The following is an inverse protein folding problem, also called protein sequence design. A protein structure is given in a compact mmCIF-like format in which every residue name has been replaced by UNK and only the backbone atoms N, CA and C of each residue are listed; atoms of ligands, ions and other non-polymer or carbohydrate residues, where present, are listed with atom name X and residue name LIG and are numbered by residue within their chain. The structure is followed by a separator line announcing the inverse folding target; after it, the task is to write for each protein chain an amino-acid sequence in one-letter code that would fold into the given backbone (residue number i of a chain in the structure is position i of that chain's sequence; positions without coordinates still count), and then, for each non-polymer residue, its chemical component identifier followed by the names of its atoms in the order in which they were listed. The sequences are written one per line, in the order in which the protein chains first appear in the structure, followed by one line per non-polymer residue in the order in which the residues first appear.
data_IF_398194684211
#
_entry.id   IF_398194684211
#
_cell.length_a   1.000
_cell.length_b   1.000
_cell.length_c   1.000
_cell.angle_alpha   90.00
_cell.angle_beta   90.00
_cell.angle_gamma   90.00
#
_symmetry.space_group_name_H-M   'P 1'
#
loop_
_entity.id
_entity.type
_entity.pdbx_description
1 polymer ?
#
# COMPACT_ATOMS: atom_id res chain seq x y z
N UNK A 1 11.29 -2.29 22.76
CA UNK A 1 11.18 -3.15 21.72
C UNK A 1 12.45 -3.26 20.82
N UNK A 2 13.01 -4.73 20.01
CA UNK A 2 14.36 -4.63 19.47
C UNK A 2 13.85 -4.28 18.02
N UNK A 3 14.09 -3.90 16.70
CA UNK A 3 13.51 -3.46 15.96
C UNK A 3 13.74 -4.86 15.04
N UNK A 4 12.86 -5.26 14.35
CA UNK A 4 12.94 -6.04 13.72
C UNK A 4 13.31 -6.02 11.72
N UNK A 5 14.20 -5.99 11.52
CA UNK A 5 14.91 -5.67 9.79
C UNK A 5 15.03 -7.68 9.00
N UNK A 6 14.39 -8.17 8.61
CA UNK A 6 14.76 -9.32 7.68
C UNK A 6 15.60 -9.51 6.86
N UNK A 7 16.47 -8.16 6.34
CA UNK A 7 17.41 -7.52 5.82
C UNK A 7 18.67 -7.05 6.21
N UNK A 8 18.32 -7.35 7.77
CA UNK A 8 19.66 -7.17 8.58
C UNK A 8 20.87 -7.82 7.94
N UNK A 9 22.39 -7.54 7.64
CA UNK A 9 23.02 -8.11 7.40
C UNK A 9 22.74 -9.08 6.40
N UNK A 10 21.95 -8.94 5.37
CA UNK A 10 21.91 -10.16 4.30
C UNK A 10 22.32 -9.34 2.55
N UNK A 11 22.95 -9.83 2.09
CA UNK A 11 23.29 -9.42 0.29
C UNK A 11 22.29 -9.17 -0.07
N UNK A 12 22.50 -7.85 -1.22
CA UNK A 12 21.22 -7.29 -2.01
C UNK A 12 20.36 -8.39 -2.55
N UNK A 13 21.31 -9.41 -3.30
CA UNK A 13 21.07 -10.57 -4.23
C UNK A 13 20.04 -11.21 -3.13
N UNK A 14 19.71 -11.55 -2.07
CA UNK A 14 19.62 -12.46 -1.14
C UNK A 14 18.04 -11.44 -1.01
N UNK A 15 18.03 -10.38 -1.37
CA UNK A 15 16.45 -9.45 -0.60
C UNK A 15 15.34 -10.02 -1.16
N UNK A 16 15.37 -10.46 -2.69
CA UNK A 16 13.91 -10.99 -2.99
C UNK A 16 13.72 -12.14 -2.82
N UNK A 17 14.32 -13.27 -2.49
CA UNK A 17 14.38 -14.51 -2.19
C UNK A 17 13.70 -13.93 -0.42
N UNK A 18 14.39 -13.42 0.57
CA UNK A 18 13.64 -12.66 1.49
C UNK A 18 12.03 -12.47 1.51
N UNK A 19 11.87 -11.56 0.58
CA UNK A 19 10.59 -11.35 0.61
C UNK A 19 9.64 -12.30 -0.15
N UNK A 20 10.01 -12.95 -0.76
CA UNK A 20 9.18 -14.41 -1.05
C UNK A 20 9.31 -15.37 -0.09
N UNK A 21 9.69 -15.37 1.12
CA UNK A 21 9.40 -16.40 1.78
C UNK A 21 8.59 -15.40 3.26
N UNK A 22 9.12 -13.88 3.47
CA UNK A 22 8.18 -13.39 3.87
C UNK A 22 6.56 -13.17 3.37
N UNK A 23 6.27 -12.89 2.03
CA UNK A 23 4.65 -13.25 1.27
C UNK A 23 4.63 -14.15 1.54
N UNK A 24 5.49 -15.44 1.93
CA UNK A 24 4.54 -16.99 1.90
C UNK A 24 3.95 -17.04 3.13
N UNK A 25 4.72 -16.59 4.26
CA UNK A 25 4.34 -17.08 5.59
C UNK A 25 3.43 -15.88 6.08
N UNK A 26 3.01 -14.57 5.49
CA UNK A 26 1.98 -13.77 5.64
C UNK A 26 0.60 -14.28 5.68
N UNK A 27 -0.36 -14.61 6.98
CA UNK A 27 -1.48 -14.87 6.59
C UNK A 27 -2.43 -14.41 5.62
N UNK A 28 -2.78 -13.32 5.15
CA UNK A 28 -3.33 -12.75 3.30
C UNK A 28 -2.61 -13.51 2.76
N UNK A 29 -3.21 -14.17 1.85
CA UNK A 29 -2.97 -14.95 0.60
C UNK A 29 -2.49 -13.96 -0.37
N UNK A 30 -1.71 -14.20 -1.60
CA UNK A 30 -1.59 -12.77 -2.37
C UNK A 30 -3.18 -12.94 -3.64
N UNK A 31 -3.38 -13.80 -3.87
CA UNK A 31 -4.86 -14.31 -5.02
C UNK A 31 -5.66 -13.05 -3.84
N UNK A 32 -5.84 -13.72 -2.75
CA UNK A 32 -6.88 -12.83 -1.61
C UNK A 32 -6.49 -11.53 -1.63
N UNK A 33 -5.46 -10.83 -1.40
CA UNK A 33 -5.32 -9.41 -2.00
C UNK A 33 -5.60 -8.71 -2.95
N UNK A 34 -5.26 -9.47 -4.06
CA UNK A 34 -5.17 -8.89 -5.53
C UNK A 34 -6.68 -8.90 -5.59
N UNK A 35 -7.71 -9.47 -4.93
CA UNK A 35 -8.71 -9.49 -5.54
C UNK A 35 -9.51 -9.03 -4.93
N UNK A 36 -9.22 -8.43 -3.72
CA UNK A 36 -9.92 -7.20 -2.44
C UNK A 36 -9.83 -5.78 -3.32
N UNK A 37 -8.40 -5.76 -3.61
CA UNK A 37 -7.80 -4.33 -4.03
C UNK A 37 -8.41 -3.91 -5.43
N UNK A 38 -8.95 -5.09 -6.24
CA UNK A 38 -9.62 -4.92 -7.84
C UNK A 38 -10.93 -4.77 -7.38
N UNK A 39 -11.89 -5.64 -6.69
CA UNK A 39 -13.39 -5.36 -5.74
C UNK A 39 -13.27 -3.84 -5.88
N UNK A 40 -12.12 -3.54 -4.62
CA UNK A 40 -12.23 -1.98 -4.09
C UNK A 40 -12.19 -1.17 -4.77
N UNK A 41 -11.22 -1.35 -6.03
CA UNK A 41 -11.83 -0.17 -7.06
C UNK A 41 -12.88 -0.54 -7.63
N UNK A 42 -13.36 -1.30 -8.51
CA UNK A 42 -14.73 -1.23 -8.66
C UNK A 42 -15.51 -0.97 -8.03
N UNK A 43 -15.71 -1.00 -6.75
CA UNK A 43 -17.08 -0.76 -5.99
C UNK A 43 -16.41 1.14 -5.73
N UNK A 44 -16.04 1.77 -6.16
CA UNK A 44 -15.58 2.92 -6.23
C UNK A 44 -16.47 3.54 -7.45
N UNK A 45 -16.65 3.39 -8.60
CA UNK A 45 -17.47 3.71 -9.68
C UNK A 45 -18.85 2.60 -9.78
N UNK A 46 -18.67 1.72 -9.07
CA UNK A 46 -20.51 1.13 -8.51
C UNK A 46 -21.01 1.73 -7.76
N UNK A 47 -20.34 2.75 -6.38
CA UNK A 47 -20.96 3.75 -5.76
C UNK A 47 -21.33 5.01 -6.32
N UNK A 48 -22.47 5.55 -5.53
CA UNK A 48 -23.46 6.67 -5.57
C UNK A 48 -22.58 7.80 -4.40
N UNK A 49 -22.95 9.34 -4.51
CA UNK A 49 -23.06 10.40 -3.88
C UNK A 49 -24.26 11.17 -4.25
N UNK A 50 -25.39 10.70 -3.24
CA UNK A 50 -26.70 10.82 -3.87
C UNK A 50 -26.89 10.19 -5.28
N UNK A 51 -27.79 11.33 -5.86
CA UNK A 51 -27.99 10.38 -7.29
C UNK A 51 -27.36 10.27 -8.42
N UNK A 52 -26.13 11.24 -8.26
CA UNK A 52 -24.57 10.92 -9.05
C UNK A 52 -23.84 9.71 -9.01
N UNK A 53 -22.99 9.61 -9.76
CA UNK A 53 -22.36 8.53 -9.99
C UNK A 53 -20.60 9.04 -10.09
N UNK A 54 -20.04 8.40 -9.51
CA UNK A 54 -18.08 8.54 -10.03
C UNK A 54 -18.34 7.74 -11.31
N UNK A 55 -17.26 8.74 -12.27
CA UNK A 55 -17.14 8.20 -14.05
C UNK A 55 -17.82 8.50 -14.66
N UNK A 56 -19.00 9.42 -13.90
CA UNK A 56 -20.28 9.46 -14.83
C UNK A 56 -20.21 11.21 -14.85
N UNK A 57 -21.10 11.12 -13.39
CA UNK A 57 -21.41 12.81 -13.26
C UNK A 57 -20.07 13.48 -12.24
N UNK A 58 -19.54 12.71 -11.91
CA UNK A 58 -18.08 13.12 -10.64
C UNK A 58 -17.02 12.56 -11.51
N UNK A 59 -16.01 13.26 -11.34
CA UNK A 59 -14.39 12.55 -11.74
C UNK A 59 -13.82 13.20 -10.35
N UNK A 60 -13.61 12.98 -9.54
CA UNK A 60 -12.95 13.55 -8.36
C UNK A 60 -11.24 13.21 -9.17
N UNK A 61 -10.48 14.24 -7.79
CA UNK A 61 -8.96 14.26 -8.54
C UNK A 61 -8.45 13.15 -8.16
N UNK A 62 -7.24 12.81 -8.54
CA UNK A 62 -6.49 10.88 -7.89
C UNK A 62 -6.31 11.08 -6.63
N UNK A 63 -6.30 11.65 -5.59
CA UNK A 63 -5.66 11.88 -4.46
C UNK A 63 -7.13 11.34 -3.61
N UNK A 64 -7.90 11.56 -4.15
CA UNK A 64 -9.83 11.31 -3.55
C UNK A 64 -9.90 9.44 -3.63
N UNK A 65 -9.21 9.50 -5.05
CA UNK A 65 -9.31 7.96 -5.39
C UNK A 65 -8.54 7.46 -4.78
N UNK A 66 -7.94 7.51 -4.41
CA UNK A 66 -6.73 6.48 -3.68
C UNK A 66 -6.81 6.47 -2.40
N UNK A 67 -7.48 7.63 -1.61
CA UNK A 67 -8.12 7.52 -0.46
C UNK A 67 -9.49 6.78 -0.78
N UNK A 68 -10.65 7.02 -1.45
CA UNK A 68 -11.38 5.29 -1.62
C UNK A 68 -10.71 4.50 -1.64
N UNK A 69 -9.96 3.81 -2.61
CA UNK A 69 -9.09 2.31 -2.68
C UNK A 69 -8.42 2.46 -1.40
N UNK A 70 -7.82 3.04 -0.55
CA UNK A 70 -7.44 3.04 0.35
C UNK A 70 -8.29 2.24 1.90
N UNK A 71 -9.40 3.35 1.86
CA UNK A 71 -10.30 2.82 3.05
C UNK A 71 -11.31 1.41 2.52
N UNK A 72 -11.43 1.42 1.16
CA UNK A 72 -12.31 0.16 0.92
C UNK A 72 -11.33 -1.25 1.09
N UNK A 73 -10.00 -1.16 0.52
CA UNK A 73 -9.17 -2.43 0.58
C UNK A 73 -9.40 -2.80 2.02
N UNK A 74 -9.25 -1.72 3.20
CA UNK A 74 -9.45 -2.53 4.33
C UNK A 74 -10.73 -2.90 4.75
N UNK A 75 -11.22 -1.80 4.90
CA UNK A 75 -13.17 -2.77 4.93
C UNK A 75 -13.37 -3.54 4.06
N UNK A 76 -13.01 -4.27 2.95
CA UNK A 76 -13.10 -5.58 2.48
C UNK A 76 -12.22 -6.61 3.08
N UNK A 77 -11.08 -6.38 3.20
CA UNK A 77 -10.29 -7.35 3.98
C UNK A 77 -10.77 -7.67 5.80
N UNK A 78 -11.34 -6.46 6.34
CA UNK A 78 -11.95 -6.65 7.56
C UNK A 78 -13.41 -7.37 7.14
N UNK A 79 -14.02 -7.24 6.33
CA UNK A 79 -15.09 -7.62 6.46
C UNK A 79 -15.26 -9.44 6.04
N UNK A 80 -14.50 -9.89 5.44
CA UNK A 80 -13.81 -10.88 5.14
C UNK A 80 -13.37 -12.33 6.52
N UNK A 81 -13.00 -11.66 7.35
CA UNK A 81 -12.16 -11.86 8.45
C UNK A 81 -12.19 -11.06 9.70
N UNK A 82 -13.66 -10.78 10.16
CA UNK A 82 -13.05 -9.56 11.45
C UNK A 82 -13.03 -9.85 12.63
N UNK A 83 -12.80 -11.22 12.70
CA UNK A 83 -11.78 -11.79 13.74
C UNK A 83 -10.07 -12.17 13.89
N UNK A 84 -9.81 -11.52 11.91
CA UNK A 84 -8.90 -11.72 12.41
C UNK A 84 -7.89 -10.33 11.94
N UNK A 85 -8.85 -9.80 11.31
CA UNK A 85 -8.48 -8.60 10.22
C UNK A 85 -9.21 -7.32 11.19
N UNK A 86 -8.42 -6.33 11.42
CA UNK A 86 -9.26 -4.72 11.82
C UNK A 86 -8.76 -3.65 11.08
N UNK A 87 -9.87 -2.39 11.01
CA UNK A 87 -9.47 -1.63 10.68
C UNK A 87 -8.34 -0.85 11.77
N UNK A 88 -7.46 0.46 10.86
CA UNK A 88 -6.74 0.58 12.35
C UNK A 88 -8.20 1.54 13.38
N UNK A 89 -7.49 1.45 14.76
CA UNK A 89 -8.52 1.90 15.73
C UNK A 89 -7.71 3.27 16.32
N UNK A 90 -6.11 3.31 16.18
CA UNK A 90 -5.16 4.24 16.68
C UNK A 90 -4.52 4.71 15.69
N UNK A 91 -3.53 6.47 15.67
CA UNK A 91 -2.66 6.71 14.73
C UNK A 91 -1.55 6.10 15.12
N UNK A 92 -1.29 4.91 15.80
CA UNK A 92 -0.05 3.96 15.72
C UNK A 92 -0.17 2.80 14.97
N UNK A 93 -1.62 2.19 14.56
CA UNK A 93 -2.12 0.92 13.98
C UNK A 93 -1.48 1.38 12.66
N UNK A 94 -0.92 0.67 11.92
CA UNK A 94 -1.16 0.20 10.24
C UNK A 94 -2.54 0.38 9.81
N UNK A 95 -2.33 0.47 8.58
CA UNK A 95 -4.32 0.36 7.68
C UNK A 95 -4.85 -0.60 8.05
N UNK A 96 -4.35 -1.86 8.02
CA UNK A 96 -4.59 -3.21 8.44
C UNK A 96 -4.63 -3.69 9.78
N UNK A 97 -4.95 -3.70 10.60
CA UNK A 97 -4.45 -4.80 12.17
C UNK A 97 -4.71 -6.27 12.02
N UNK A 98 -3.51 -7.15 12.13
CA UNK A 98 -3.67 -8.39 11.74
C UNK A 98 -3.86 -8.49 13.60
N UNK A 99 -4.87 -9.07 14.15
CA UNK A 99 -5.26 -9.32 15.55
C UNK A 99 -4.70 -10.24 16.08
N UNK A 100 -4.32 -11.61 15.74
CA UNK A 100 -3.38 -12.32 16.48
C UNK A 100 -1.60 -12.27 16.64
N UNK A 101 -1.27 -11.55 15.55
CA UNK A 101 0.09 -10.71 15.72
C UNK A 101 0.73 -9.56 14.69
N UNK A 102 0.74 -8.43 15.37
CA UNK A 102 0.88 -7.08 14.74
C UNK A 102 1.65 -6.78 13.93
N UNK A 103 2.57 -7.89 14.16
CA UNK A 103 3.85 -7.93 12.75
C UNK A 103 3.13 -8.08 11.70
N UNK A 104 2.52 -9.02 11.28
CA UNK A 104 1.58 -9.35 10.37
C UNK A 104 0.56 -7.71 9.95
N UNK A 105 0.63 -6.28 10.46
CA UNK A 105 0.07 -5.72 9.60
C UNK A 105 0.29 -4.84 9.12
N UNK A 106 -0.51 -4.39 8.13
CA UNK A 106 -0.01 -4.15 6.51
C UNK A 106 -0.40 -2.59 6.11
N UNK A 107 0.57 -1.80 5.93
CA UNK A 107 0.39 -0.44 5.62
C UNK A 107 0.07 -0.48 4.01
N UNK A 108 -1.08 0.36 3.72
CA UNK A 108 -1.57 0.97 2.70
C UNK A 108 -1.12 2.14 1.85
N UNK A 109 -0.72 1.72 0.53
CA UNK A 109 -0.22 3.04 -0.26
C UNK A 109 -0.19 3.05 -1.55
N UNK A 110 -1.40 3.58 -1.81
CA UNK A 110 -1.81 3.97 -3.38
C UNK A 110 -1.25 5.26 -4.24
N UNK A 111 -1.07 4.94 -5.75
CA UNK A 111 -0.71 6.37 -6.17
C UNK A 111 -1.15 6.32 -7.25
N UNK A 112 -1.37 7.49 -8.23
CA UNK A 112 -1.67 7.46 -9.63
C UNK A 112 -0.63 7.54 -10.69
N UNK A 113 0.86 7.63 -10.23
CA UNK A 113 2.29 7.38 -10.66
C UNK A 113 2.18 6.03 -11.45
N UNK A 114 2.42 5.17 -12.14
CA UNK A 114 2.28 4.10 -12.80
C UNK A 114 3.16 2.99 -11.95
N UNK A 115 4.51 3.64 -11.51
CA UNK A 115 5.35 2.56 -10.95
C UNK A 115 5.56 3.07 -9.68
N UNK A 116 5.15 3.98 -8.82
CA UNK A 116 6.40 4.72 -7.65
C UNK A 116 4.98 5.18 -6.54
N UNK A 117 4.92 4.60 -5.63
CA UNK A 117 4.48 5.01 -4.21
C UNK A 117 5.51 6.09 -3.52
N UNK A 118 4.57 7.02 -2.23
CA UNK A 118 4.89 8.32 -1.86
C UNK A 118 4.72 7.93 -0.85
N UNK A 119 5.22 8.55 0.27
CA UNK A 119 5.19 8.55 2.12
C UNK A 119 5.06 9.93 2.54
N UNK A 120 4.24 10.33 3.37
CA UNK A 120 4.49 11.71 3.79
C UNK A 120 5.97 11.92 4.40
N UNK A 121 6.62 13.28 4.64
CA UNK A 121 7.70 13.50 5.23
C UNK A 121 8.34 12.79 6.26
N UNK A 122 7.11 12.41 7.19
CA UNK A 122 7.48 11.67 8.46
C UNK A 122 7.97 10.50 8.18
N UNK A 123 7.75 9.50 7.20
CA UNK A 123 8.27 8.45 6.79
C UNK A 123 9.91 8.53 6.75
N UNK A 124 10.74 9.67 6.52
CA UNK A 124 12.22 9.83 6.03
C UNK A 124 12.79 10.50 7.11
N UNK A 125 11.77 10.92 8.45
CA UNK A 125 12.15 11.49 9.92
C UNK A 125 12.58 10.65 10.80
N UNK A 126 14.13 10.42 11.63
CA UNK A 126 14.49 9.87 12.10
C UNK A 126 13.66 10.44 13.39
N UNK A 127 12.76 9.85 14.15
CA UNK A 127 11.64 10.14 15.08
C UNK A 127 12.10 8.76 16.32
N UNK A 128 12.68 9.00 17.58
CA UNK A 128 12.93 8.05 18.21
C UNK A 128 11.78 7.32 18.45
N UNK A 129 10.69 7.58 18.87
CA UNK A 129 9.28 6.90 19.01
C UNK A 129 8.41 6.49 17.47
N UNK A 130 9.39 6.35 16.77
CA UNK A 130 7.99 5.55 15.07
C UNK A 130 8.77 4.71 14.18
N UNK A 131 10.32 4.32 14.62
CA UNK A 131 11.07 4.29 14.22
C UNK A 131 10.69 1.97 14.11
N UNK A 132 9.65 1.64 14.94
CA UNK A 132 9.12 0.47 14.94
C UNK A 132 7.64 0.63 13.92
N UNK A 133 6.82 1.33 14.28
CA UNK A 133 5.48 1.68 13.39
C UNK A 133 5.87 2.10 11.99
N UNK A 134 6.58 2.38 11.56
CA UNK A 134 6.80 2.41 9.93
C UNK A 134 7.87 1.57 9.68
N UNK A 135 8.44 0.38 10.01
CA UNK A 135 8.77 -0.77 9.50
C UNK A 135 7.74 -1.92 9.37
N UNK A 136 7.28 -2.93 8.25
CA UNK A 136 6.60 -3.97 8.17
C UNK A 136 6.16 -4.40 7.03
N UNK A 137 4.98 -4.86 6.84
CA UNK A 137 4.14 -5.50 5.60
C UNK A 137 3.17 -3.78 5.01
N UNK A 138 3.37 -3.73 3.51
CA UNK A 138 3.02 -2.84 2.67
C UNK A 138 2.57 -3.31 1.64
N UNK A 139 1.38 -2.90 1.06
CA UNK A 139 0.89 -3.13 0.06
C UNK A 139 0.36 -1.71 -0.64
N UNK A 140 1.27 -1.71 -2.05
CA UNK A 140 1.28 -0.89 -3.05
C UNK A 140 0.53 -0.87 -4.31
N UNK A 141 -0.30 -0.59 -4.31
CA UNK A 141 -1.26 0.53 -5.24
C UNK A 141 -0.63 1.16 -6.60
N UNK A 142 -1.00 0.92 -7.68
CA UNK A 142 -0.62 2.21 -8.62
C UNK A 142 -2.06 1.95 -9.44
N UNK A 143 -2.61 3.30 -9.53
CA UNK A 143 -3.51 3.28 -10.66
C UNK A 143 -3.36 4.21 -11.87
N UNK A 144 -4.33 3.89 -12.65
CA UNK A 144 -4.31 5.33 -14.43
C UNK A 144 -4.86 6.59 -13.82
N UNK A 145 -4.53 7.88 -14.15
CA UNK A 145 -5.08 8.79 -13.74
C UNK A 145 -6.43 8.95 -14.43
N UNK A 146 -7.42 9.35 -13.32
CA UNK A 146 -8.74 9.87 -13.11
C UNK A 146 -8.89 11.20 -14.07
N UNK A 147 -9.87 11.21 -14.57
CA UNK A 147 -10.44 12.41 -14.98
C UNK A 147 -11.40 11.82 -16.62
N UNK A 148 -12.02 13.35 -16.86
CA UNK A 148 -13.43 12.83 -17.98
C UNK A 148 -12.83 12.20 -19.46
N UNK A 149 -11.84 12.45 -19.79
CA UNK A 149 -11.14 11.36 -20.65
C UNK A 149 -11.08 9.91 -20.65
N UNK A 150 -10.63 9.61 -19.33
CA UNK A 150 -10.67 8.33 -18.61
C UNK A 150 -11.22 8.08 -17.36
N UNK A 151 -12.60 7.66 -18.31
CA UNK A 151 -13.81 8.00 -16.97
C UNK A 151 -13.81 6.26 -15.84
N UNK A 152 -13.11 5.60 -16.43
CA UNK A 152 -12.74 4.19 -15.74
C UNK A 152 -11.45 3.49 -15.95
N UNK A 153 -10.66 4.58 -14.82
CA UNK A 153 -9.02 4.04 -14.95
C UNK A 153 -8.92 2.95 -14.39
N UNK A 154 -7.81 2.27 -15.08
CA UNK A 154 -7.30 0.80 -14.08
C UNK A 154 -6.47 1.01 -12.90
N UNK A 155 -6.37 -0.28 -12.42
CA UNK A 155 -5.38 -0.45 -11.43
C UNK A 155 -4.17 -1.18 -12.85
N UNK A 156 -2.63 -0.75 -12.31
CA UNK A 156 -1.79 -1.06 -12.98
C UNK A 156 -0.81 -1.82 -12.68
N UNK A 157 -0.66 -2.05 -11.51
CA UNK A 157 0.39 -2.62 -10.21
C UNK A 157 -0.39 -2.78 -9.04
N UNK A 158 -0.45 -4.65 -8.36
CA UNK A 158 -0.19 -4.75 -7.54
C UNK A 158 1.20 -4.76 -6.66
N UNK A 159 1.51 -4.49 -5.39
CA UNK A 159 3.09 -5.02 -5.18
C UNK A 159 2.65 -5.76 -3.25
N UNK A 160 3.25 -6.33 -3.12
CA UNK A 160 3.30 -6.63 -1.42
C UNK A 160 4.47 -7.38 -1.40
N UNK A 161 4.86 -6.78 -0.19
CA UNK A 161 6.45 -7.12 0.90
C UNK A 161 6.52 -6.33 1.85
N UNK A 162 7.42 -6.34 2.01
CA UNK A 162 8.61 -5.32 3.87
C UNK A 162 8.95 -4.55 3.03
N UNK A 163 8.80 -3.10 3.78
CA UNK A 163 9.61 -2.15 3.95
C UNK A 163 10.13 -1.94 5.52
N UNK A 164 11.56 -1.30 5.65
CA UNK A 164 12.27 -0.58 7.00
C UNK A 164 11.68 0.93 6.48
N UNK A 165 11.97 1.42 7.87
CA UNK A 165 11.82 2.93 7.62
C UNK A 165 12.82 3.47 7.25
N UNK A 166 14.38 2.79 7.27
CA UNK A 166 15.50 3.06 6.17
C UNK A 166 15.69 3.03 4.88
N UNK A 167 14.52 2.48 4.48
CA UNK A 167 13.90 2.67 2.94
C UNK A 167 13.70 3.86 2.16
N UNK A 168 13.12 4.84 3.29
CA UNK A 168 12.19 5.86 3.14
C UNK A 168 13.42 7.06 2.95
N UNK A 169 13.69 7.47 1.51
CA UNK A 169 14.48 8.70 1.47
C UNK A 169 13.29 9.73 1.49
N UNK A 170 13.79 11.00 2.18
CA UNK A 170 12.93 12.26 2.29
C UNK A 170 13.73 13.10 1.20
N UNK A 171 12.65 14.35 0.56
CA UNK A 171 13.22 14.85 -0.12
C UNK A 171 14.11 16.03 0.63
N UNK A 172 15.30 16.55 -0.36
CA UNK A 172 16.17 17.17 0.16
C UNK A 172 16.26 18.78 0.45
N UNK A 173 15.00 19.54 -0.17
CA UNK A 173 14.44 20.36 0.51
C UNK A 173 13.64 20.77 1.34
N UNK A 174 13.70 21.58 2.52
CA UNK A 174 13.12 21.74 3.98
C UNK A 174 11.69 21.89 2.91
N UNK A 175 11.45 22.52 2.02
CA UNK A 175 9.65 22.34 1.59
C UNK A 175 9.01 21.17 1.54
N UNK A 176 9.94 20.13 1.32
CA UNK A 176 9.77 18.99 -0.02
C UNK A 176 8.27 17.99 0.89
N UNK A 177 7.52 17.68 0.63
CA UNK A 177 6.51 17.17 1.50
C UNK A 177 6.30 15.68 1.32
N UNK A 178 7.02 14.76 1.10
CA UNK A 178 7.07 13.26 0.42
C UNK A 178 8.07 12.36 0.30
N UNK A 179 8.36 11.44 1.04
CA UNK A 179 9.19 10.47 1.01
C UNK A 179 9.30 9.93 -0.46
N UNK A 180 10.10 8.87 -0.64
CA UNK A 180 10.07 7.87 -1.86
C UNK A 180 10.96 6.93 -1.44
N UNK A 181 10.76 5.75 -2.24
CA UNK A 181 11.32 4.73 -2.44
C UNK A 181 12.55 4.24 -3.04
N UNK A 182 13.91 4.42 -3.39
CA UNK A 182 15.09 3.99 -4.50
C UNK A 182 14.23 2.95 -5.31
N UNK A 183 13.93 2.58 -7.13
CA UNK A 183 14.10 1.80 -7.47
C UNK A 183 14.73 0.51 -7.03
N UNK A 184 15.98 0.12 -6.53
CA UNK A 184 16.55 -0.76 -6.21
C UNK A 184 15.72 -1.76 -5.14
N UNK A 185 15.65 -0.64 -4.32
CA UNK A 185 14.74 -1.11 -2.84
C UNK A 185 13.45 -1.85 -3.47
N UNK A 186 13.16 -0.90 -4.08
CA UNK A 186 11.28 -1.27 -4.37
C UNK A 186 11.47 -2.78 -5.36
N UNK A 187 12.26 -2.64 -6.61
CA UNK A 187 11.65 -4.16 -7.08
C UNK A 187 12.38 -5.23 -6.28
N UNK A 188 13.12 -4.98 -4.79
CA UNK A 188 13.20 -6.56 -4.35
C UNK A 188 12.44 -6.38 -3.34
N UNK A 189 12.18 -5.25 -2.29
CA UNK A 189 11.07 -5.64 -1.13
C UNK A 189 9.59 -5.51 -1.41
N UNK A 190 8.97 -4.83 -2.38
CA UNK A 190 7.85 -5.43 -3.27
C UNK A 190 7.53 -5.92 -4.16
N UNK A 191 7.22 -7.27 -4.29
CA UNK A 191 7.10 -7.68 -5.12
C UNK A 191 5.64 -7.94 -6.04
N UNK A 192 5.57 -7.42 -7.14
CA UNK A 192 4.83 -7.26 -7.84
C UNK A 192 3.86 -8.44 -7.47
N UNK A 193 2.63 -8.74 -7.41
CA UNK A 193 1.72 -9.88 -7.37
C UNK A 193 0.47 -9.35 -8.62
N UNK A 194 0.37 -8.57 -9.07
CA UNK A 194 -0.36 -8.14 -10.26
C UNK A 194 -0.25 -7.06 -10.77
N UNK A 195 -0.24 -7.07 -12.52
CA UNK A 195 0.17 -6.47 -13.36
C UNK A 195 -0.01 -5.89 -14.40
N UNK A 196 -1.56 -5.28 -14.89
CA UNK A 196 -1.86 -5.37 -15.66
C UNK A 196 -1.17 -5.36 -17.12
N UNK A 197 -1.59 -6.49 -17.65
CA UNK A 197 -1.19 -6.88 -19.09
C UNK A 197 -1.22 -5.72 -20.20
N UNK A 198 -0.20 -5.09 -20.71
CA UNK A 198 -0.84 -4.41 -22.00
C UNK A 198 -1.29 -5.47 -23.12
N UNK A 199 -2.39 -4.77 -23.60
CA UNK A 199 -2.77 -5.51 -24.87
C UNK A 199 -1.73 -4.95 -26.07
#
# INVERSE_FOLDING_TARGET
MNYYNPYENKQYEDWESITKNLISNHPLSTENIQKEVLNSWEDIFNSSIGVYKIGVDIFPQPQIMGFFLHELIALHLHRQSPREWSRNNTINDKDLVYLSDTKYSIEIKTSSHPNKIFGNRSYAQKTESTKGTKSGYYLAVNFEKFDKSNPKPKILIIRFGWLDHTDWVGQKSASGQQAHIPSRIESKKLLKIYELKKG
#
